data_IF_049851824069
#
_entry.id   IF_049851824069
#
_cell.length_a   1.000
_cell.length_b   1.000
_cell.length_c   1.000
_cell.angle_alpha   90.00
_cell.angle_beta   90.00
_cell.angle_gamma   90.00
#
_symmetry.space_group_name_H-M   'P 1'
#
loop_
_entity.id
_entity.type
_entity.pdbx_description
1 polymer ?
#
# COMPACT_ATOMS: atom_id res chain seq x y z
N UNK A 1 11.22 2.65 -13.25
CA UNK A 1 10.73 3.28 -12.96
C UNK A 1 8.97 3.76 -12.68
N UNK A 2 8.62 3.26 -11.51
CA UNK A 2 7.11 3.72 -11.80
C UNK A 2 6.61 4.87 -11.89
N UNK A 3 5.97 5.44 -12.85
CA UNK A 3 5.08 6.87 -13.27
C UNK A 3 4.19 7.17 -12.17
N UNK A 4 4.07 8.22 -11.61
CA UNK A 4 2.92 8.60 -11.27
C UNK A 4 1.67 8.76 -11.58
N UNK A 5 0.68 8.83 -11.52
CA UNK A 5 -0.81 9.36 -11.94
C UNK A 5 -1.64 10.06 -11.64
N UNK A 6 -1.38 9.73 -9.96
CA UNK A 6 -2.49 10.62 -9.26
C UNK A 6 -1.31 11.84 -8.34
N UNK A 7 -1.62 13.27 -8.47
CA UNK A 7 -1.00 14.00 -8.09
C UNK A 7 -1.67 14.27 -6.45
N UNK A 8 0.08 15.10 -6.09
CA UNK A 8 -0.14 14.93 -4.50
C UNK A 8 -1.79 15.41 -3.83
N UNK A 9 -1.74 16.90 -4.87
CA UNK A 9 -3.37 17.41 -4.08
C UNK A 9 -4.71 16.64 -4.47
N UNK A 10 -5.15 15.66 -5.68
CA UNK A 10 -5.76 14.90 -6.08
C UNK A 10 -5.79 13.67 -4.88
N UNK A 11 -4.83 12.96 -4.87
CA UNK A 11 -4.11 11.85 -3.45
C UNK A 11 -4.60 12.41 -1.98
N UNK A 12 -4.16 13.20 -1.63
CA UNK A 12 -4.25 14.26 -0.23
C UNK A 12 -5.80 14.30 -0.31
N UNK A 13 -5.92 14.95 -1.12
CA UNK A 13 -7.84 15.38 -1.04
C UNK A 13 -8.77 14.08 -0.75
N UNK A 14 -8.15 12.91 -1.91
CA UNK A 14 -8.83 11.87 -1.49
C UNK A 14 -8.83 10.92 0.01
N UNK A 15 -7.85 10.94 -0.15
CA UNK A 15 -7.47 10.34 1.12
C UNK A 15 -7.93 11.09 2.80
N UNK A 16 -7.87 12.30 2.30
CA UNK A 16 -8.66 13.02 3.79
C UNK A 16 -10.14 12.51 3.77
N UNK A 17 -10.65 12.89 2.58
CA UNK A 17 -12.34 12.16 2.46
C UNK A 17 -12.48 10.76 2.69
N UNK A 18 -11.73 9.60 2.39
CA UNK A 18 -11.75 8.60 2.93
C UNK A 18 -11.59 8.42 4.28
N UNK A 19 -10.28 9.25 5.37
CA UNK A 19 -10.37 8.95 6.69
C UNK A 19 -11.45 9.79 6.97
N UNK A 20 -12.14 11.00 6.46
CA UNK A 20 -13.61 11.31 7.15
C UNK A 20 -14.49 10.21 6.82
N UNK A 21 -14.51 9.07 6.04
CA UNK A 21 -15.59 8.21 5.82
C UNK A 21 -16.28 8.33 4.84
N UNK A 22 -15.51 8.78 3.98
CA UNK A 22 -16.52 9.05 2.75
C UNK A 22 -15.71 7.48 1.79
N UNK A 23 -16.54 6.51 1.81
CA UNK A 23 -16.33 4.91 1.22
C UNK A 23 -16.78 5.31 -0.19
N UNK A 24 -17.05 6.46 -0.77
CA UNK A 24 -17.64 6.00 -2.25
C UNK A 24 -16.52 5.79 -2.99
N UNK A 25 -16.97 4.35 -4.32
CA UNK A 25 -15.19 3.76 -4.97
C UNK A 25 -14.30 4.69 -5.77
N UNK A 26 -15.02 5.61 -6.30
CA UNK A 26 -13.86 6.67 -7.16
C UNK A 26 -12.74 6.90 -5.86
N UNK A 27 -13.53 7.55 -4.63
CA UNK A 27 -12.57 8.44 -3.85
C UNK A 27 -12.17 7.24 -2.80
N UNK A 28 -11.98 6.50 -2.56
CA UNK A 28 -11.55 4.69 -1.80
C UNK A 28 -10.45 4.58 -3.17
N UNK A 29 -10.65 4.38 -4.39
CA UNK A 29 -9.86 3.82 -5.83
C UNK A 29 -8.42 5.19 -5.50
N UNK A 30 -9.10 6.45 -5.67
CA UNK A 30 -8.02 7.35 -6.08
C UNK A 30 -6.64 7.40 -4.42
N UNK A 31 -7.27 6.98 -3.44
CA UNK A 31 -6.47 7.20 -2.13
C UNK A 31 -5.72 5.95 -2.14
N UNK A 32 -6.80 4.50 -2.38
CA UNK A 32 -5.78 3.37 -2.34
C UNK A 32 -4.69 3.56 -3.28
N UNK A 33 -4.83 4.09 -4.06
CA UNK A 33 -3.60 4.10 -5.67
C UNK A 33 -2.72 5.05 -5.35
N UNK A 34 -3.00 6.11 -4.69
CA UNK A 34 -2.05 7.26 -4.27
C UNK A 34 -1.47 6.70 -3.22
N UNK A 35 -1.30 5.75 -2.64
CA UNK A 35 -0.67 5.40 -1.42
C UNK A 35 0.03 4.25 -2.07
N UNK A 36 -0.26 3.61 -2.85
CA UNK A 36 0.70 2.80 -3.41
C UNK A 36 1.24 3.56 -4.40
N UNK A 37 1.61 4.53 -4.85
CA UNK A 37 2.71 5.32 -5.99
C UNK A 37 3.29 5.27 -4.58
N UNK A 38 2.71 5.99 -3.51
CA UNK A 38 3.90 6.75 -2.62
C UNK A 38 4.87 5.73 -1.95
N UNK A 39 4.27 4.47 -1.49
CA UNK A 39 5.27 3.03 -1.46
C UNK A 39 6.21 2.97 -2.18
N UNK A 40 5.80 2.84 -3.95
CA UNK A 40 6.27 2.56 -4.49
C UNK A 40 7.70 3.81 -4.83
N UNK A 41 7.61 4.55 -4.38
CA UNK A 41 8.46 6.23 -4.81
C UNK A 41 9.54 5.52 -3.52
N UNK A 42 9.01 5.67 -2.06
CA UNK A 42 9.24 5.37 -0.80
C UNK A 42 10.88 4.06 -1.05
N UNK A 43 10.25 2.85 -1.82
CA UNK A 43 10.99 2.04 -1.68
C UNK A 43 10.52 1.47 -3.18
N UNK A 44 11.76 1.81 -3.70
CA UNK A 44 11.56 0.93 -5.35
C UNK A 44 12.23 -0.44 -5.28
N UNK A 45 11.79 -1.34 -6.87
CA UNK A 45 11.75 -2.39 -6.92
C UNK A 45 10.85 -3.31 -6.76
N UNK A 46 11.60 -4.16 -7.08
CA UNK A 46 10.50 -5.38 -7.67
C UNK A 46 10.40 -7.04 -6.67
N UNK A 47 10.89 -6.82 -5.57
CA UNK A 47 10.73 -7.95 -4.67
C UNK A 47 9.61 -8.44 -3.88
N UNK A 48 8.69 -7.36 -3.85
CA UNK A 48 7.41 -7.45 -3.23
C UNK A 48 6.03 -6.87 -4.02
N UNK A 49 5.40 -7.90 -4.05
CA UNK A 49 4.02 -7.02 -4.64
C UNK A 49 2.88 -7.08 -3.46
N UNK A 50 2.13 -5.73 -3.24
CA UNK A 50 1.11 -5.25 -2.93
C UNK A 50 0.24 -4.93 -3.32
N UNK A 51 -1.09 -6.06 -3.33
CA UNK A 51 -2.66 -5.66 -4.03
C UNK A 51 -3.23 -5.57 -3.02
N UNK A 52 -4.09 -4.90 -3.42
CA UNK A 52 -5.32 -3.80 -2.78
C UNK A 52 -6.81 -4.24 -3.46
N UNK A 53 -7.07 -5.51 -3.61
CA UNK A 53 -8.37 -5.42 -4.55
C UNK A 53 -9.73 -4.43 -4.13
N UNK A 54 -10.34 -4.46 -4.90
CA UNK A 54 -9.99 -4.27 -6.35
C UNK A 54 -9.28 -3.12 -7.01
N UNK A 55 -8.29 -2.25 -6.14
CA UNK A 55 -8.19 -0.88 -6.62
C UNK A 55 -7.41 -0.77 -7.24
N UNK A 56 -6.25 -1.74 -7.03
CA UNK A 56 -4.91 -2.00 -7.38
C UNK A 56 -3.65 -2.73 -7.11
N UNK A 57 -2.38 -2.54 -7.47
CA UNK A 57 -0.81 -3.28 -6.80
C UNK A 57 -0.39 -2.49 -7.08
N UNK A 58 1.34 -2.49 -6.66
CA UNK A 58 2.42 -2.04 -7.03
C UNK A 58 3.20 -3.70 -6.70
N UNK A 59 4.81 -2.82 -7.45
CA UNK A 59 5.55 -3.52 -6.66
C UNK A 59 6.74 -2.52 -6.48
N UNK A 60 7.40 -2.93 -4.86
CA UNK A 60 8.00 -2.18 -4.34
C UNK A 60 9.43 -3.36 -3.89
N UNK A 61 9.93 -2.32 -2.92
CA UNK A 61 11.08 -3.06 -2.07
C UNK A 61 12.27 -3.54 -2.84
N UNK A 62 13.27 -3.02 -2.99
CA UNK A 62 15.07 -3.70 -3.85
C UNK A 62 15.23 -4.93 -3.15
N UNK A 63 15.35 -6.00 -3.91
CA UNK A 63 16.08 -7.59 -4.12
C UNK A 63 16.10 -7.70 -4.31
N UNK A 64 16.51 -9.53 -4.50
CA UNK A 64 17.10 -10.08 -5.89
C UNK A 64 15.67 -10.53 -6.90
N UNK A 65 16.67 -10.72 -7.96
CA UNK A 65 15.85 -10.37 -9.12
C UNK A 65 14.95 -11.71 -9.51
N UNK A 66 13.72 -12.07 -9.98
CA UNK A 66 13.37 -12.84 -10.50
C UNK A 66 13.27 -13.05 -11.28
N UNK A 67 13.72 -14.09 -12.21
CA UNK A 67 13.30 -14.48 -13.39
C UNK A 67 12.07 -14.96 -14.32
N UNK A 68 11.15 -14.79 -13.51
CA UNK A 68 9.69 -15.47 -14.01
C UNK A 68 8.61 -14.48 -13.97
N UNK A 69 9.24 -13.08 -13.51
CA UNK A 69 7.81 -11.73 -13.62
C UNK A 69 7.12 -11.60 -12.86
N UNK A 70 7.56 -12.97 -11.65
CA UNK A 70 6.29 -12.90 -10.49
C UNK A 70 7.36 -12.64 -9.05
N UNK A 71 6.68 -11.71 -8.77
CA UNK A 71 7.27 -11.05 -7.35
C UNK A 71 7.38 -12.06 -6.43
N UNK A 72 8.80 -12.80 -5.83
CA UNK A 72 9.19 -13.65 -4.92
C UNK A 72 8.17 -13.47 -3.55
N UNK A 73 7.49 -12.49 -3.66
CA UNK A 73 6.77 -12.02 -2.27
C UNK A 73 5.79 -11.08 -2.29
N UNK A 74 4.39 -11.52 -2.04
CA UNK A 74 3.06 -10.67 -1.71
C UNK A 74 2.58 -10.32 -0.56
N UNK A 75 2.19 -9.38 -1.17
CA UNK A 75 0.95 -8.72 0.07
C UNK A 75 -0.22 -8.44 -0.39
N UNK A 76 -1.36 -9.09 0.04
CA UNK A 76 -2.21 -8.62 0.14
C UNK A 76 -3.10 -8.20 1.41
N UNK A 77 -4.55 -7.48 0.91
CA UNK A 77 -5.04 -6.70 2.20
C UNK A 77 -6.14 -6.25 1.23
N UNK A 78 -7.25 -5.53 2.24
CA UNK A 78 -8.44 -4.50 1.54
C UNK A 78 -7.76 -3.23 1.70
N UNK A 79 -9.08 -2.54 0.99
CA UNK A 79 -8.46 -1.33 1.22
C UNK A 79 -8.63 -0.26 2.50
N UNK A 80 -9.85 -1.02 3.47
CA UNK A 80 -9.80 -0.22 4.62
C UNK A 80 -8.62 -0.59 5.32
N UNK A 81 -7.60 -1.81 5.66
CA UNK A 81 -7.01 -1.69 6.32
C UNK A 81 -5.77 -1.28 5.63
N UNK A 82 -5.35 -1.18 4.30
CA UNK A 82 -4.50 -0.56 3.44
C UNK A 82 -4.54 0.82 3.79
N UNK A 83 -5.54 1.25 3.87
CA UNK A 83 -5.84 3.19 3.99
C UNK A 83 -5.25 3.18 6.04
N UNK A 84 -5.71 2.63 6.77
CA UNK A 84 -5.03 2.75 7.88
C UNK A 84 -3.46 1.83 8.33
N UNK A 85 -3.01 1.31 7.51
CA UNK A 85 -1.49 0.79 7.70
C UNK A 85 -0.93 2.13 7.18
N UNK A 86 -0.90 2.28 6.16
CA UNK A 86 -0.72 3.75 5.33
C UNK A 86 -0.55 4.82 6.25
N UNK A 87 -1.33 5.10 7.13
CA UNK A 87 -1.27 6.49 7.80
C UNK A 87 -1.18 6.29 9.08
N UNK A 88 -0.40 5.11 9.35
CA UNK A 88 -0.79 4.43 11.01
C UNK A 88 -1.74 4.46 12.04
N UNK A 89 -2.76 4.04 11.58
CA UNK A 89 -3.58 3.91 12.37
C UNK A 89 -3.86 2.83 12.60
N UNK A 90 -2.87 1.58 11.99
CA UNK A 90 -2.80 0.37 12.75
C UNK A 90 -1.42 -0.30 12.20
N UNK A 91 -1.00 -0.57 13.29
CA UNK A 91 0.61 -1.28 12.95
C UNK A 91 0.49 -2.39 12.25
N UNK A 92 1.57 -2.83 11.67
CA UNK A 92 2.02 -3.94 10.72
C UNK A 92 1.21 -5.08 11.32
N UNK A 93 2.14 -5.42 12.92
CA UNK A 93 1.87 -6.18 13.46
C UNK A 93 0.59 -6.91 13.79
N UNK A 94 -0.01 -5.66 14.75
CA UNK A 94 -1.74 -5.74 14.79
C UNK A 94 -2.11 -6.04 13.52
N UNK A 95 -2.54 -5.81 12.62
CA UNK A 95 -2.35 -6.29 11.26
C UNK A 95 -2.38 -7.78 10.79
N UNK A 96 -1.31 -8.23 11.13
CA UNK A 96 -0.78 -9.47 10.78
C UNK A 96 -1.62 -10.16 12.19
N UNK A 97 -1.42 -9.77 13.29
CA UNK A 97 -1.97 -10.49 14.27
C UNK A 97 -4.01 -10.77 14.15
N UNK A 98 -4.09 -9.84 13.77
CA UNK A 98 -5.76 -9.84 13.45
C UNK A 98 -5.82 -10.52 11.95
N UNK A 99 -5.33 -10.90 11.06
CA UNK A 99 -5.08 -11.82 10.03
C UNK A 99 -6.20 -10.88 8.93
N UNK A 100 -5.46 -9.68 9.01
CA UNK A 100 -6.09 -8.46 8.56
C UNK A 100 -4.99 -8.41 7.30
N UNK A 101 -4.42 -8.97 6.66
CA UNK A 101 -3.23 -9.11 5.81
C UNK A 101 -3.11 -10.54 5.28
N UNK A 102 -2.89 -10.74 3.93
CA UNK A 102 -2.15 -12.04 3.63
C UNK A 102 -1.10 -11.95 3.20
N UNK A 103 0.06 -12.58 3.35
CA UNK A 103 1.29 -12.46 3.33
C UNK A 103 1.84 -13.77 2.88
N UNK A 104 2.47 -13.81 1.71
CA UNK A 104 3.42 -15.37 1.42
C UNK A 104 4.67 -14.98 0.80
N UNK A 105 5.65 -15.71 1.13
CA UNK A 105 7.03 -15.36 0.84
C UNK A 105 7.99 -15.23 1.64
N UNK A 106 9.49 -15.26 2.44
CA UNK A 106 10.35 -14.98 3.31
C UNK A 106 10.12 -13.48 3.50
N UNK A 107 9.87 -12.54 2.39
CA UNK A 107 10.00 -11.16 2.55
C UNK A 107 8.62 -10.05 2.65
N UNK A 108 7.90 -10.88 2.69
CA UNK A 108 6.42 -10.24 2.74
C UNK A 108 6.32 -9.47 3.89
N UNK A 109 6.75 -8.53 4.19
CA UNK A 109 6.84 -8.14 5.02
C UNK A 109 6.76 -6.19 4.98
N UNK A 110 6.32 -5.69 5.75
CA UNK A 110 6.47 -4.16 5.38
C UNK A 110 6.90 -3.24 6.28
N UNK A 111 6.73 -4.19 7.50
CA UNK A 111 7.31 -3.32 8.89
C UNK A 111 7.84 -2.17 9.08
N UNK A 112 9.10 -2.16 8.59
CA UNK A 112 9.96 -0.88 8.04
C UNK A 112 9.82 0.22 7.50
N UNK A 113 8.50 0.09 6.70
CA UNK A 113 8.30 0.93 5.59
C UNK A 113 7.27 1.22 5.83
N UNK A 114 6.12 1.34 6.72
CA UNK A 114 5.17 2.18 7.42
C UNK A 114 4.81 2.71 8.64
N UNK A 115 4.11 3.57 8.78
CA UNK A 115 3.62 4.09 8.01
C UNK A 115 3.99 5.12 7.05
N UNK A 116 3.25 5.12 5.85
CA UNK A 116 3.91 5.78 4.84
C UNK A 116 3.65 7.44 5.27
N UNK A 117 2.44 7.80 5.43
CA UNK A 117 2.28 8.93 5.74
C UNK A 117 2.20 9.10 7.53
N UNK A 118 3.07 9.88 8.08
CA UNK A 118 3.44 9.73 9.07
C UNK A 118 2.95 10.88 10.24
N UNK A 119 2.53 11.81 9.55
CA UNK A 119 1.54 13.05 10.55
C UNK A 119 -0.07 12.20 9.99
N UNK A 120 -0.81 12.97 11.18
CA UNK A 120 -2.16 13.04 11.20
C UNK A 120 -2.84 14.17 10.09
N UNK A 121 -3.77 14.09 9.50
CA UNK A 121 -4.16 14.43 8.20
C UNK A 121 -4.97 15.42 8.63
#
# INVERSE_FOLDING_TARGET
MAKRRISEADGQAALTAALAGDTSRTVLATAVRYLLEELAELAPGNSVEVRVPPFGATQCVAGPKHTRGTPPNVIETDPETWLALATGRIDWQTAVEEARIVASGSRADLHGLLPIMRRPL
#
